data_IF_160727547278
#
_entry.id   IF_160727547278
#
_cell.length_a   1.000
_cell.length_b   1.000
_cell.length_c   1.000
_cell.angle_alpha   90.00
_cell.angle_beta   90.00
_cell.angle_gamma   90.00
#
_symmetry.space_group_name_H-M   'P 1'
#
loop_
_entity.id
_entity.type
_entity.pdbx_description
1 polymer ?
#
# COMPACT_ATOMS: atom_id res chain seq x y z
N UNK A 1 -7.13 8.95 -3.81
CA UNK A 1 -6.89 7.55 -2.99
C UNK A 1 -5.33 7.66 -2.80
N UNK A 2 -4.77 7.06 -2.00
CA UNK A 2 -3.26 7.72 -1.41
C UNK A 2 -2.70 6.20 -1.15
N UNK A 3 -1.42 5.96 -1.81
CA UNK A 3 -0.85 4.83 -1.61
C UNK A 3 0.50 5.59 -0.89
N UNK A 4 1.04 5.31 0.37
CA UNK A 4 2.05 5.31 0.76
C UNK A 4 3.09 3.92 0.42
N UNK A 5 4.02 4.00 0.10
CA UNK A 5 4.62 2.88 -0.37
C UNK A 5 6.49 2.52 -0.07
N UNK A 6 6.74 1.58 0.40
CA UNK A 6 7.68 1.61 1.24
C UNK A 6 8.40 -0.07 0.46
N UNK A 7 10.00 0.17 0.31
CA UNK A 7 10.79 -0.50 -0.28
C UNK A 7 11.17 -1.38 0.78
N UNK A 8 10.92 -2.83 0.86
CA UNK A 8 11.51 -3.69 2.25
C UNK A 8 11.83 -5.07 1.51
N UNK A 9 12.94 -5.47 2.83
CA UNK A 9 13.75 -6.63 2.54
C UNK A 9 12.94 -7.60 2.92
N UNK A 10 11.44 -7.23 3.79
CA UNK A 10 10.68 -8.40 4.66
C UNK A 10 9.64 -7.12 5.10
N UNK A 11 8.19 -7.80 5.18
CA UNK A 11 7.17 -7.21 6.16
C UNK A 11 6.37 -7.72 6.03
N UNK A 12 5.58 -7.73 7.47
CA UNK A 12 4.23 -8.53 7.83
C UNK A 12 3.55 -7.89 8.41
N UNK A 13 1.70 -8.52 8.80
CA UNK A 13 1.18 -7.73 9.51
C UNK A 13 0.62 -9.29 10.62
N UNK A 14 0.52 -8.47 12.25
CA UNK A 14 -0.02 -9.61 12.64
C UNK A 14 -1.52 -9.07 13.30
N UNK A 15 -2.11 -9.60 13.59
CA UNK A 15 -3.79 -9.42 14.00
C UNK A 15 -3.56 -10.39 15.31
N UNK A 16 -4.24 -9.66 16.17
CA UNK A 16 -3.85 -10.81 17.33
C UNK A 16 -2.81 -12.20 18.04
N UNK A 17 -1.84 -11.73 17.19
CA UNK A 17 -0.49 -12.43 17.59
C UNK A 17 -0.51 -13.18 16.31
N UNK A 18 -1.38 -13.65 15.17
CA UNK A 18 -1.27 -14.29 14.42
C UNK A 18 -0.81 -13.46 12.92
N UNK A 19 -0.27 -14.00 12.34
CA UNK A 19 0.26 -13.50 11.18
C UNK A 19 -0.48 -13.57 9.92
N UNK A 20 -1.31 -12.39 9.28
CA UNK A 20 -2.22 -13.15 8.24
C UNK A 20 -1.90 -12.33 6.79
N UNK A 21 -0.29 -11.94 6.37
CA UNK A 21 0.08 -11.60 5.72
C UNK A 21 1.85 -11.28 5.68
N UNK A 22 2.23 -11.65 4.79
CA UNK A 22 3.91 -11.61 5.26
C UNK A 22 4.50 -11.83 3.33
N UNK A 23 5.61 -10.93 3.63
CA UNK A 23 6.60 -10.80 2.11
C UNK A 23 7.95 -10.56 2.50
N UNK A 24 9.08 -11.44 1.70
CA UNK A 24 10.17 -11.11 1.29
C UNK A 24 10.95 -9.53 1.21
N UNK A 25 11.88 -9.61 -0.29
CA UNK A 25 11.98 -8.17 -0.66
C UNK A 25 10.28 -8.24 -1.46
N UNK A 26 10.19 -6.52 -1.54
CA UNK A 26 9.09 -5.93 -2.43
C UNK A 26 8.50 -4.55 -1.67
N UNK A 27 7.60 -4.65 -1.87
CA UNK A 27 6.51 -3.29 -1.27
C UNK A 27 5.42 -3.39 -0.27
N UNK A 28 5.75 -2.59 0.71
CA UNK A 28 4.79 -2.68 1.64
C UNK A 28 3.58 -1.39 0.94
N UNK A 29 2.78 -1.65 0.89
CA UNK A 29 1.74 -0.46 0.36
C UNK A 29 0.74 -0.14 1.51
N UNK A 30 0.28 1.02 1.55
CA UNK A 30 -0.56 1.49 2.90
C UNK A 30 -1.07 2.34 2.00
N UNK A 31 -2.81 1.71 2.07
CA UNK A 31 -3.83 2.62 1.45
C UNK A 31 -4.50 2.87 1.53
N UNK A 32 -4.69 4.30 1.85
CA UNK A 32 -5.80 5.33 2.26
C UNK A 32 -7.11 5.39 0.82
N UNK A 33 -7.94 5.36 0.92
CA UNK A 33 -9.01 5.36 0.69
C UNK A 33 -10.04 6.75 0.64
N UNK A 34 -10.37 7.68 -0.09
CA UNK A 34 -10.83 8.75 -0.02
C UNK A 34 -12.28 8.80 -0.38
N UNK A 35 -13.35 9.55 0.18
CA UNK A 35 -14.52 9.79 -0.12
C UNK A 35 -15.39 9.35 -1.39
N UNK A 36 -14.46 10.33 -2.19
CA UNK A 36 -14.87 10.48 -3.93
C UNK A 36 -14.31 9.71 -4.77
N UNK A 37 -13.51 8.54 -4.27
CA UNK A 37 -12.80 7.68 -4.87
C UNK A 37 -13.88 6.65 -5.62
N UNK A 38 -13.11 5.94 -7.14
CA UNK A 38 -13.96 5.16 -7.65
C UNK A 38 -13.17 4.53 -8.07
N UNK A 39 -13.28 3.02 -8.56
CA UNK A 39 -12.77 1.77 -8.99
C UNK A 39 -10.81 2.27 -10.22
N UNK A 40 -11.61 3.13 -11.06
CA UNK A 40 -10.93 3.79 -12.23
C UNK A 40 -10.04 4.29 -11.66
N UNK A 41 -9.97 5.22 -10.33
CA UNK A 41 -9.14 5.79 -9.62
C UNK A 41 -7.57 4.10 -8.52
N UNK A 42 -8.63 3.49 -8.19
CA UNK A 42 -7.94 2.39 -8.15
C UNK A 42 -7.01 2.13 -8.98
N UNK A 43 -7.65 1.31 -10.21
CA UNK A 43 -6.66 1.11 -10.91
C UNK A 43 -5.72 2.01 -11.62
N UNK A 44 -5.69 3.41 -11.73
CA UNK A 44 -4.35 3.99 -11.85
C UNK A 44 -3.62 3.96 -10.78
N UNK A 45 -3.89 4.08 -9.25
CA UNK A 45 -3.32 3.93 -8.46
C UNK A 45 -2.35 2.49 -8.35
N UNK A 46 -2.74 2.00 -8.54
CA UNK A 46 -2.52 0.07 -8.91
C UNK A 46 -1.19 0.20 -9.76
N UNK A 47 -1.52 0.51 -11.12
CA UNK A 47 -0.66 0.42 -12.29
C UNK A 47 0.74 1.81 -11.69
N UNK A 48 0.24 2.90 -11.18
CA UNK A 48 1.72 3.32 -10.69
C UNK A 48 2.50 2.93 -9.58
N UNK A 49 1.64 1.83 -8.74
CA UNK A 49 2.25 1.32 -7.50
C UNK A 49 3.37 0.54 -8.33
N UNK A 50 2.69 -0.56 -9.05
CA UNK A 50 3.07 -1.61 -9.71
C UNK A 50 4.40 -1.26 -10.72
N UNK A 51 4.29 -0.03 -11.29
CA UNK A 51 5.03 0.40 -12.44
C UNK A 51 6.14 1.27 -11.88
N UNK A 52 6.53 1.69 -10.43
CA UNK A 52 7.09 2.68 -9.88
C UNK A 52 8.42 2.21 -9.86
N UNK A 53 9.34 3.01 -10.78
CA UNK A 53 10.97 2.15 -10.28
C UNK A 53 11.69 2.73 -9.44
N UNK A 54 11.66 1.66 -8.10
CA UNK A 54 12.48 2.29 -6.74
C UNK A 54 13.29 1.30 -7.04
N UNK A 55 13.59 0.44 -7.41
CA UNK A 55 14.30 -0.78 -7.18
C UNK A 55 15.54 -1.05 -8.06
N UNK A 56 16.49 -0.82 -7.67
CA UNK A 56 17.94 -0.98 -7.99
C UNK A 56 18.31 -1.90 -9.20
N UNK A 57 18.81 -1.31 -10.12
CA UNK A 57 18.87 -1.97 -11.64
C UNK A 57 20.47 -2.54 -11.49
N UNK A 58 21.24 -3.24 -12.22
CA UNK A 58 22.48 -3.74 -12.11
C UNK A 58 24.04 -2.53 -12.08
N UNK A 59 23.32 -1.45 -12.10
CA UNK A 59 24.33 -0.20 -12.17
C UNK A 59 24.11 0.45 -10.87
N UNK A 60 22.54 -0.25 -9.92
CA UNK A 60 22.88 0.52 -8.29
C UNK A 60 21.65 1.52 -8.75
N UNK A 61 20.87 2.03 -9.90
CA UNK A 61 20.21 3.16 -10.20
C UNK A 61 18.68 2.47 -9.59
N UNK A 62 17.93 3.46 -9.38
CA UNK A 62 16.41 3.32 -9.17
C UNK A 62 15.84 3.06 -10.72
N UNK A 63 15.83 1.83 -11.19
CA UNK A 63 15.16 2.45 -11.96
C UNK A 63 14.18 0.63 -12.84
N UNK A 64 13.98 -0.33 -11.72
CA UNK A 64 13.06 -1.57 -12.17
C UNK A 64 12.11 -1.03 -11.01
N UNK A 65 10.99 -1.43 -11.65
CA UNK A 65 9.63 -1.62 -10.70
C UNK A 65 9.31 -3.00 -9.97
N UNK A 66 8.66 -3.25 -9.18
CA UNK A 66 8.25 -3.96 -8.42
C UNK A 66 8.52 -5.74 -8.51
N UNK A 67 7.83 -5.78 -10.00
CA UNK A 67 7.68 -6.92 -11.12
C UNK A 67 9.00 -7.52 -11.38
N UNK A 68 9.90 -6.43 -12.07
CA UNK A 68 10.87 -6.56 -12.93
C UNK A 68 11.85 -6.80 -11.51
N UNK A 69 11.60 -6.46 -10.81
CA UNK A 69 12.93 -6.79 -9.47
C UNK A 69 12.57 -8.12 -8.69
N UNK A 70 11.37 -8.99 -8.95
CA UNK A 70 10.96 -10.09 -8.93
C UNK A 70 10.49 -10.34 -6.95
N UNK A 71 9.78 -8.83 -6.95
CA UNK A 71 9.45 -8.62 -5.51
C UNK A 71 7.71 -8.75 -5.12
N UNK A 72 7.09 -8.94 -4.06
CA UNK A 72 6.17 -9.59 -4.20
C UNK A 72 5.45 -7.73 -2.96
N UNK A 73 4.00 -7.62 -2.94
CA UNK A 73 3.29 -6.73 -2.04
C UNK A 73 2.65 -7.30 -1.47
N UNK A 74 2.70 -6.55 -0.25
CA UNK A 74 1.83 -6.52 0.98
C UNK A 74 0.87 -4.91 1.45
N UNK A 75 -0.03 -5.00 1.05
CA UNK A 75 -1.34 -4.11 1.19
C UNK A 75 -2.03 -4.03 2.36
N UNK A 76 -1.78 -2.79 2.60
CA UNK A 76 -2.72 -2.93 3.93
C UNK A 76 -3.22 -1.69 4.37
N UNK A 77 -4.38 -1.73 4.68
CA UNK A 77 -5.61 -0.66 4.76
C UNK A 77 -5.42 0.09 5.63
N UNK A 78 -5.31 1.30 5.44
CA UNK A 78 -4.52 2.81 6.11
C UNK A 78 -5.38 3.82 6.07
N UNK A 79 -6.70 4.14 6.90
CA UNK A 79 -7.85 5.15 6.73
C UNK A 79 -6.72 6.48 7.09
N UNK A 80 -6.01 6.26 8.10
CA UNK A 80 -5.79 7.50 8.85
C UNK A 80 -5.11 8.36 7.43
N UNK A 81 -4.40 8.06 6.37
CA UNK A 81 -3.91 8.64 5.15
C UNK A 81 -4.33 9.66 4.72
N UNK A 82 -5.91 9.89 4.83
CA UNK A 82 -6.83 10.85 4.24
C UNK A 82 -7.32 11.32 4.82
N UNK A 83 -6.83 11.68 6.62
CA UNK A 83 -6.78 12.41 7.50
C UNK A 83 -6.27 13.75 6.95
N UNK A 84 -7.10 15.16 7.33
CA UNK A 84 -6.98 16.75 7.46
C UNK A 84 -5.84 16.72 8.79
N UNK A 85 -4.67 17.03 8.51
CA UNK A 85 -3.94 16.92 9.27
C UNK A 85 -3.49 19.01 9.64
N UNK A 86 -4.10 19.09 8.68
CA UNK A 86 -3.75 20.89 8.05
C UNK A 86 -4.06 22.47 9.35
N UNK A 87 -4.90 21.44 10.07
CA UNK A 87 -5.12 22.30 11.48
C UNK A 87 -5.16 21.84 12.57
N UNK A 88 -4.75 22.15 13.96
CA UNK A 88 -4.73 21.80 15.46
C UNK A 88 -3.76 20.78 15.45
N UNK A 89 -4.31 19.91 16.16
CA UNK A 89 -3.57 18.51 16.66
C UNK A 89 -4.38 17.53 17.03
N UNK A 90 -5.05 17.31 16.09
CA UNK A 90 -5.93 16.16 15.86
C UNK A 90 -6.44 16.05 14.44
N UNK A 91 -6.30 15.09 14.52
CA UNK A 91 -6.53 14.31 12.72
C UNK A 91 -7.94 14.89 12.32
N UNK A 92 -8.61 15.34 11.34
CA UNK A 92 -9.76 14.94 10.76
C UNK A 92 -9.88 14.04 10.11
N UNK A 93 -11.08 13.23 9.78
CA UNK A 93 -11.34 11.97 9.02
C UNK A 93 -12.37 12.46 8.35
N UNK A 94 -12.56 13.75 7.56
CA UNK A 94 -14.07 14.16 6.63
C UNK A 94 -13.96 13.55 5.40
N UNK A 95 -12.60 13.67 4.92
CA UNK A 95 -12.21 12.88 3.44
C UNK A 95 -12.12 11.89 3.24
N UNK A 96 -11.99 11.13 4.07
CA UNK A 96 -11.81 9.78 4.26
C UNK A 96 -13.46 8.98 3.49
N UNK A 97 -12.88 7.50 2.82
CA UNK A 97 -14.01 7.36 2.37
C UNK A 97 -14.65 6.45 3.63
N UNK A 98 -16.53 6.10 3.42
CA UNK A 98 -17.12 5.40 4.34
C UNK A 98 -16.50 3.92 4.71
N UNK A 99 -17.03 3.60 5.76
CA UNK A 99 -16.06 1.88 5.82
C UNK A 99 -16.52 0.85 4.48
N UNK A 100 -17.70 1.41 4.06
CA UNK A 100 -18.09 -0.13 3.04
C UNK A 100 -17.34 0.44 1.52
N UNK A 101 -17.53 1.55 1.20
CA UNK A 101 -16.53 1.94 0.01
C UNK A 101 -14.98 1.66 0.22
N UNK A 102 -14.27 1.88 1.08
CA UNK A 102 -13.27 1.80 2.05
C UNK A 102 -13.15 0.48 1.42
N UNK A 103 -13.56 -0.33 2.07
CA UNK A 103 -13.17 -1.93 1.91
C UNK A 103 -13.24 -2.70 0.31
N UNK A 104 -14.34 -1.99 0.15
CA UNK A 104 -14.64 -2.25 -1.49
C UNK A 104 -13.44 -2.10 -2.76
N UNK A 105 -12.85 -0.75 -2.15
CA UNK A 105 -12.36 0.10 -3.31
C UNK A 105 -10.56 -0.65 -2.76
N UNK A 106 -10.27 -1.46 -1.45
CA UNK A 106 -9.17 -1.77 -1.00
C UNK A 106 -9.00 -2.96 -1.80
N UNK A 107 -9.89 -3.63 -1.40
CA UNK A 107 -10.28 -5.14 -1.91
C UNK A 107 -9.92 -5.11 -3.98
N UNK A 108 -10.37 -4.36 -4.02
CA UNK A 108 -10.45 -4.22 -5.93
C UNK A 108 -9.13 -3.91 -5.98
N UNK A 109 -8.06 -2.99 -5.45
CA UNK A 109 -7.05 -2.64 -5.33
C UNK A 109 -5.97 -3.99 -5.66
N UNK A 110 -6.25 -4.66 -4.42
CA UNK A 110 -5.39 -6.22 -3.99
C UNK A 110 -5.77 -6.74 -4.97
N UNK A 111 -6.67 -6.97 -5.81
CA UNK A 111 -7.73 -7.74 -6.70
C UNK A 111 -6.79 -7.78 -8.49
N UNK A 112 -6.94 -6.09 -7.97
CA UNK A 112 -6.05 -5.93 -9.37
C UNK A 112 -4.35 -6.11 -9.48
N UNK A 113 -3.63 -5.80 -8.13
CA UNK A 113 -2.37 -6.37 -8.20
C UNK A 113 -2.20 -7.74 -8.51
N UNK A 114 -2.99 -8.78 -7.70
CA UNK A 114 -3.01 -10.35 -8.27
C UNK A 114 -3.21 -10.65 -9.71
N UNK A 115 -4.20 -10.21 -10.50
CA UNK A 115 -4.24 -9.90 -12.20
C UNK A 115 -3.05 -9.66 -12.54
N UNK A 116 -2.42 -8.82 -12.15
CA UNK A 116 -1.39 -8.16 -12.86
C UNK A 116 0.26 -9.20 -12.70
N UNK A 117 -0.26 -10.48 -11.86
CA UNK A 117 0.71 -11.51 -11.78
C UNK A 117 1.66 -11.12 -10.80
N UNK A 118 1.29 -10.30 -9.59
CA UNK A 118 2.33 -10.03 -8.57
C UNK A 118 1.75 -11.41 -7.33
N UNK A 119 2.53 -11.29 -6.96
CA UNK A 119 2.64 -11.89 -5.31
C UNK A 119 2.13 -11.01 -4.66
N UNK A 120 0.67 -11.02 -3.91
CA UNK A 120 -0.11 -10.09 -3.12
C UNK A 120 -0.31 -10.57 -1.78
N UNK A 121 -0.19 -10.19 -0.45
CA UNK A 121 -0.53 -10.65 0.64
C UNK A 121 -1.17 -9.13 0.99
N UNK A 122 -1.99 -9.45 2.34
CA UNK A 122 -2.70 -8.33 2.46
C UNK A 122 -2.92 -8.25 4.55
N UNK A 123 -3.26 -7.57 4.75
CA UNK A 123 -3.19 -7.09 6.48
C UNK A 123 -5.07 -7.97 6.43
N UNK A 124 -5.92 -7.56 7.89
CA UNK A 124 -7.52 -7.29 7.83
C UNK A 124 -7.88 -6.74 7.97
N UNK A 125 -8.77 -5.85 6.61
CA UNK A 125 -9.41 -4.78 7.41
C UNK A 125 -10.26 -4.29 8.20
N UNK A 126 -9.82 -3.13 8.70
CA UNK A 126 -10.66 -2.55 10.06
C UNK A 126 -10.71 -3.24 11.16
N UNK A 127 -8.84 -4.32 11.36
CA UNK A 127 -8.55 -4.70 12.17
C UNK A 127 -7.68 -3.60 13.04
N UNK A 128 -7.34 -4.23 14.04
CA UNK A 128 -6.38 -3.59 14.89
C UNK A 128 -4.83 -4.12 14.30
N UNK A 129 -4.10 -4.08 13.72
CA UNK A 129 -2.89 -4.88 13.08
C UNK A 129 -1.68 -4.38 13.89
N UNK A 130 -0.72 -4.77 13.79
CA UNK A 130 0.63 -4.99 14.09
C UNK A 130 1.54 -4.78 12.79
N UNK A 131 2.10 -3.98 12.38
CA UNK A 131 2.66 -3.98 10.40
C UNK A 131 4.34 -4.21 11.04
N UNK A 132 4.93 -4.68 10.87
CA UNK A 132 6.30 -4.91 11.11
C UNK A 132 6.94 -4.74 9.68
N UNK A 133 8.37 -4.29 9.52
CA UNK A 133 8.70 -4.24 8.42
C UNK A 133 10.43 -3.57 8.35
N UNK A 134 11.10 -4.18 7.34
CA UNK A 134 12.71 -3.52 7.03
C UNK A 134 12.55 -2.64 6.04
N UNK A 135 12.45 -1.24 6.21
CA UNK A 135 12.39 -0.39 4.77
C UNK A 135 14.16 -0.40 4.81
N UNK A 136 14.34 -0.70 3.28
CA UNK A 136 15.22 -0.64 2.68
C UNK A 136 15.31 0.47 1.50
N UNK A 137 16.97 0.88 2.35
CA UNK A 137 17.24 2.28 2.03
C UNK A 137 17.19 3.38 2.53
N UNK A 138 16.53 3.85 3.57
CA UNK A 138 14.95 3.95 3.36
C UNK A 138 14.59 4.15 2.20
N UNK A 139 13.48 3.82 1.26
CA UNK A 139 12.92 4.29 0.30
C UNK A 139 11.33 4.36 0.44
N UNK A 140 10.80 5.24 0.56
CA UNK A 140 9.36 5.95 0.93
C UNK A 140 8.63 6.86 -0.10
N UNK A 141 7.93 6.42 -0.83
CA UNK A 141 7.26 7.37 -1.56
C UNK A 141 5.63 7.64 -1.57
N UNK A 142 5.07 8.86 -1.46
CA UNK A 142 4.11 9.35 -1.21
C UNK A 142 3.11 9.63 -3.09
N UNK A 143 2.01 8.36 -3.04
CA UNK A 143 1.60 8.74 -4.34
C UNK A 143 -0.14 8.53 -4.07
N UNK A 144 -0.62 9.70 -4.87
CA UNK A 144 -1.93 9.94 -5.00
C UNK A 144 -2.55 10.29 -6.37
N UNK A 145 -3.43 10.22 -6.23
CA UNK A 145 -4.44 9.93 -7.58
C UNK A 145 -5.88 10.39 -6.99
#
# INVERSE_FOLDING_TARGET
>A
MIALIQRVTRASVAVNGDVTGEIGPGLLVLLGVEKEDTPQKANRLCERVLGYRIFSDENGKMNLNVQQAGGSVLVVSQFTLAADTNSGMRPSFSNGAAPALAEELYEYFVERCRTAGIETQTGRFAADMQVSLVNDGPVTFWLQV
#
